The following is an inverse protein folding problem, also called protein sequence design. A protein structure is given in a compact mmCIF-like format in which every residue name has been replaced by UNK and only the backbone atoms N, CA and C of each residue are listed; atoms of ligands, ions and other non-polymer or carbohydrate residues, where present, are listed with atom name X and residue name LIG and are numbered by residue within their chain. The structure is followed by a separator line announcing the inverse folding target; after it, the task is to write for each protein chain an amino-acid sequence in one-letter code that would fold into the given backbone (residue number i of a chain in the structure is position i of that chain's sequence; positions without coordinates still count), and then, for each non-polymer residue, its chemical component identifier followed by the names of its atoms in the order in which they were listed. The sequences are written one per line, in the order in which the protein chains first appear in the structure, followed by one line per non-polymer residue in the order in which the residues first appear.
data_IF_618613760994
#
_entry.id   IF_618613760994
#
_cell.length_a   1.000
_cell.length_b   1.000
_cell.length_c   1.000
_cell.angle_alpha   90.00
_cell.angle_beta   90.00
_cell.angle_gamma   90.00
#
_symmetry.space_group_name_H-M   'P 1'
#
loop_
_entity.id
_entity.type
_entity.pdbx_description
1 polymer ?
#
# COMPACT_ATOMS: atom_id res chain seq x y z
N UNK A 1 -50.90 -16.73 -21.57
CA UNK A 1 -50.60 -16.46 -22.98
C UNK A 1 -48.79 -15.64 -22.98
N UNK A 2 -48.08 -16.11 -22.73
CA UNK A 2 -47.27 -16.98 -23.66
C UNK A 2 -46.34 -15.34 -24.53
N UNK A 3 -45.26 -15.47 -24.45
CA UNK A 3 -44.25 -15.19 -25.78
C UNK A 3 -43.62 -13.90 -25.53
N UNK A 4 -42.55 -13.23 -25.19
CA UNK A 4 -41.15 -13.48 -25.87
C UNK A 4 -40.92 -13.07 -26.81
N UNK A 5 -39.66 -12.00 -26.99
CA UNK A 5 -38.98 -11.94 -27.66
C UNK A 5 -37.56 -10.62 -28.09
N UNK A 6 -36.63 -10.40 -27.73
CA UNK A 6 -35.74 -9.31 -28.06
C UNK A 6 -35.40 -9.89 -28.96
N UNK A 7 -33.97 -9.29 -29.61
CA UNK A 7 -33.22 -8.14 -29.95
C UNK A 7 -33.38 -7.04 -31.06
N UNK A 8 -32.72 -6.26 -31.48
CA UNK A 8 -31.00 -5.85 -30.97
C UNK A 8 -30.48 -4.52 -31.04
N UNK A 9 -29.32 -3.89 -30.55
CA UNK A 9 -28.18 -3.04 -31.41
C UNK A 9 -29.04 -2.00 -31.00
N UNK A 10 -28.52 -0.38 -30.95
CA UNK A 10 -26.64 -0.24 -30.29
C UNK A 10 -26.90 0.68 -29.59
N UNK A 11 -25.52 0.71 -29.12
CA UNK A 11 -24.99 2.27 -28.60
C UNK A 11 -25.41 3.21 -27.10
N UNK A 12 -24.56 3.29 -26.33
CA UNK A 12 -24.35 3.70 -25.66
C UNK A 12 -24.31 4.41 -24.25
N UNK A 13 -23.87 4.21 -22.84
CA UNK A 13 -23.31 5.10 -22.24
C UNK A 13 -24.35 6.18 -21.67
N UNK A 14 -24.17 6.64 -19.90
CA UNK A 14 -24.13 5.86 -18.96
C UNK A 14 -24.55 6.86 -17.76
N UNK A 15 -24.71 6.62 -16.66
CA UNK A 15 -25.53 7.64 -15.46
C UNK A 15 -25.57 9.05 -15.19
N UNK A 16 -26.39 10.04 -14.95
CA UNK A 16 -26.09 10.84 -13.65
C UNK A 16 -26.96 10.59 -12.22
N UNK A 17 -25.85 10.40 -11.93
CA UNK A 17 -26.27 10.37 -10.42
C UNK A 17 -26.09 12.28 -9.80
N UNK A 18 -27.75 12.20 -9.17
CA UNK A 18 -28.35 13.43 -8.61
C UNK A 18 -27.00 13.40 -7.64
N UNK A 19 -26.59 14.89 -6.96
CA UNK A 19 -27.63 15.82 -6.43
C UNK A 19 -27.19 15.31 -5.37
N UNK A 20 -26.25 15.67 -4.19
CA UNK A 20 -26.60 16.15 -2.91
C UNK A 20 -26.94 17.72 -2.80
N UNK A 21 -28.19 18.22 -2.94
CA UNK A 21 -28.49 19.29 -2.08
C UNK A 21 -28.65 19.49 -0.83
N UNK A 22 -27.33 19.68 0.34
CA UNK A 22 -27.87 20.03 1.36
C UNK A 22 -28.24 21.73 1.72
N UNK A 23 -29.54 21.86 1.72
CA UNK A 23 -29.87 23.76 2.23
C UNK A 23 -30.27 23.60 3.61
N UNK A 24 -29.57 24.69 3.74
CA UNK A 24 -29.48 25.26 4.91
C UNK A 24 -30.29 26.34 4.88
N UNK A 25 -31.45 26.66 5.75
CA UNK A 25 -32.79 27.63 5.66
C UNK A 25 -31.58 28.92 6.31
N UNK A 26 -31.64 30.09 5.94
CA UNK A 26 -31.76 31.18 6.51
C UNK A 26 -32.78 32.21 6.01
N UNK A 27 -33.51 32.57 7.18
CA UNK A 27 -34.68 33.81 6.67
C UNK A 27 -34.64 34.92 6.16
N UNK A 28 -35.40 35.51 5.23
CA UNK A 28 -35.76 36.40 4.34
C UNK A 28 -35.04 37.79 4.77
N UNK A 29 -33.80 38.34 4.13
CA UNK A 29 -34.13 40.14 4.64
C UNK A 29 -32.98 40.82 3.55
N UNK A 30 -32.85 41.79 2.57
CA UNK A 30 -32.67 42.59 1.90
C UNK A 30 -31.38 41.77 1.22
N UNK A 31 -31.21 42.28 -0.19
CA UNK A 31 -30.25 42.61 -1.12
C UNK A 31 -29.89 41.97 -2.23
N UNK A 32 -30.92 42.20 -3.53
CA UNK A 32 -30.85 42.22 -4.77
C UNK A 32 -30.43 40.87 -5.61
N UNK A 33 -31.08 40.71 -6.80
CA UNK A 33 -30.41 39.06 -7.56
C UNK A 33 -29.14 39.23 -7.51
N UNK A 34 -28.43 37.87 -6.59
CA UNK A 34 -27.36 37.50 -6.98
C UNK A 34 -26.93 37.21 -8.31
N UNK A 35 -26.36 38.55 -8.51
CA UNK A 35 -25.49 37.96 -10.70
C UNK A 35 -24.34 37.17 -10.35
N UNK A 36 -25.18 35.86 -10.30
CA UNK A 36 -24.08 34.55 -10.71
C UNK A 36 -22.56 34.59 -11.50
N UNK A 37 -21.35 34.89 -10.25
CA UNK A 37 -20.29 35.27 -11.11
C UNK A 37 -19.87 33.86 -11.01
N UNK A 38 -20.00 33.62 -12.49
CA UNK A 38 -19.23 32.35 -13.18
C UNK A 38 -18.07 32.40 -12.98
N UNK A 39 -17.58 31.74 -11.87
CA UNK A 39 -16.25 31.67 -11.10
C UNK A 39 -15.09 31.34 -12.54
N UNK A 40 -14.14 31.73 -13.06
CA UNK A 40 -13.07 31.27 -14.11
C UNK A 40 -12.95 29.68 -13.90
N UNK A 41 -13.38 29.49 -15.27
CA UNK A 41 -12.90 27.68 -15.75
C UNK A 41 -11.54 27.58 -14.82
N UNK A 42 -11.01 27.17 -14.35
CA UNK A 42 -9.70 26.47 -13.77
C UNK A 42 -9.70 25.39 -13.96
N UNK A 43 -9.05 25.01 -15.75
CA UNK A 43 -8.78 23.53 -15.89
C UNK A 43 -7.93 23.25 -15.22
N UNK A 44 -8.32 21.91 -14.95
CA UNK A 44 -7.16 20.95 -14.33
C UNK A 44 -6.65 20.01 -15.24
N UNK A 45 -5.00 20.99 -15.03
CA UNK A 45 -4.33 19.85 -15.94
C UNK A 45 -3.84 18.59 -15.15
N UNK A 46 -4.33 17.70 -15.61
CA UNK A 46 -3.98 16.33 -14.80
C UNK A 46 -3.07 15.91 -15.74
N UNK A 47 -1.80 16.37 -14.89
CA UNK A 47 -0.24 15.60 -15.69
C UNK A 47 -0.07 14.59 -15.43
N UNK A 48 -0.12 13.62 -16.53
CA UNK A 48 -0.05 12.14 -16.04
C UNK A 48 1.84 12.48 -15.29
N UNK A 49 0.95 11.89 -14.43
CA UNK A 49 2.31 11.52 -13.31
C UNK A 49 3.47 10.69 -14.02
N UNK A 50 4.54 11.12 -14.77
CA UNK A 50 5.44 10.58 -15.07
C UNK A 50 6.46 10.02 -13.84
N UNK A 51 6.27 8.37 -13.60
CA UNK A 51 7.00 8.20 -12.17
C UNK A 51 7.92 8.27 -12.28
N UNK A 52 8.96 8.77 -11.23
CA UNK A 52 10.16 8.53 -11.02
C UNK A 52 10.57 7.02 -11.24
N UNK A 53 11.96 7.10 -12.10
CA UNK A 53 11.70 5.10 -12.37
C UNK A 53 12.22 4.10 -11.47
N UNK A 54 11.29 3.38 -12.30
CA UNK A 54 10.56 2.37 -11.38
C UNK A 54 10.97 1.67 -10.14
N UNK A 55 11.31 2.34 -9.21
CA UNK A 55 11.98 1.87 -7.74
C UNK A 55 11.65 1.07 -7.34
N UNK A 56 12.24 -0.14 -7.23
CA UNK A 56 12.06 -1.73 -6.59
C UNK A 56 12.45 -2.03 -5.24
N UNK A 57 11.24 -1.71 -4.02
CA UNK A 57 11.39 -2.07 -2.74
C UNK A 57 11.63 -3.31 -2.34
N UNK A 58 12.82 -3.97 -1.89
CA UNK A 58 12.83 -5.32 -1.48
C UNK A 58 12.62 -5.15 0.51
N UNK A 59 11.67 -5.78 0.33
CA UNK A 59 11.51 -6.58 2.01
C UNK A 59 12.10 -6.87 2.02
N UNK A 60 12.42 -7.66 3.11
CA UNK A 60 13.27 -8.39 4.27
C UNK A 60 12.55 -8.71 5.73
N UNK A 61 11.81 -9.91 5.53
CA UNK A 61 10.96 -10.14 6.72
C UNK A 61 11.84 -10.95 7.56
N UNK A 62 11.61 -10.72 8.92
CA UNK A 62 12.28 -11.88 10.54
C UNK A 62 11.54 -13.54 9.80
N UNK A 63 12.22 -14.27 9.37
CA UNK A 63 11.86 -15.77 9.26
C UNK A 63 11.73 -16.27 10.30
N UNK A 64 11.84 -16.33 11.65
CA UNK A 64 11.61 -16.62 12.90
C UNK A 64 11.15 -15.72 14.00
N UNK A 65 10.14 -15.30 13.68
CA UNK A 65 9.53 -13.98 15.15
C UNK A 65 9.10 -15.16 16.15
N UNK A 66 9.73 -14.33 17.11
CA UNK A 66 9.88 -14.44 18.38
C UNK A 66 8.33 -15.39 19.49
N UNK A 67 7.29 -14.34 18.49
CA UNK A 67 5.72 -14.81 19.12
C UNK A 67 5.41 -14.20 17.41
N UNK A 68 3.83 -15.38 17.57
CA UNK A 68 2.49 -14.81 16.58
C UNK A 68 2.48 -13.36 16.43
N UNK A 69 2.21 -12.59 17.71
CA UNK A 69 2.26 -11.17 17.80
C UNK A 69 3.04 -10.48 16.91
N UNK A 70 4.68 -10.87 17.01
CA UNK A 70 5.25 -9.91 15.93
C UNK A 70 5.43 -10.38 14.84
N UNK A 71 5.24 -11.63 14.47
CA UNK A 71 5.12 -12.50 13.35
C UNK A 71 3.53 -11.63 12.85
N UNK A 72 2.51 -11.21 13.35
CA UNK A 72 1.06 -10.29 12.95
C UNK A 72 1.83 -8.91 12.70
N UNK A 73 2.95 -8.02 13.56
CA UNK A 73 2.85 -7.47 13.58
C UNK A 73 4.10 -6.59 12.46
N UNK A 74 5.25 -7.55 12.08
CA UNK A 74 5.99 -7.40 10.71
C UNK A 74 5.43 -8.11 9.69
N UNK A 75 4.15 -8.46 9.68
CA UNK A 75 3.08 -8.29 8.70
C UNK A 75 2.48 -7.40 8.36
N UNK A 76 2.12 -6.82 8.97
CA UNK A 76 1.29 -5.14 9.25
C UNK A 76 2.27 -4.09 8.59
N UNK A 77 3.45 -3.94 9.25
CA UNK A 77 4.83 -3.04 8.37
C UNK A 77 5.16 -3.12 7.22
N UNK A 78 5.50 -4.59 6.98
CA UNK A 78 5.45 -4.58 5.80
C UNK A 78 4.35 -4.84 4.63
N UNK A 79 3.11 -4.67 4.92
CA UNK A 79 2.05 -4.63 4.55
C UNK A 79 1.86 -3.63 3.85
N UNK A 80 2.30 -2.35 5.09
CA UNK A 80 2.18 -0.63 4.65
C UNK A 80 3.38 -0.14 4.10
N UNK A 81 4.44 -0.88 4.00
CA UNK A 81 5.40 -0.10 3.20
C UNK A 81 5.60 -0.65 1.85
N UNK A 82 4.62 -1.90 1.51
CA UNK A 82 4.17 -2.38 0.69
C UNK A 82 3.30 -1.51 -0.26
N UNK A 83 1.97 -0.74 0.37
CA UNK A 83 1.30 -0.27 -0.27
C UNK A 83 1.71 1.05 -0.82
N UNK A 84 2.65 1.48 0.16
CA UNK A 84 3.25 3.07 -0.07
C UNK A 84 4.29 2.94 -1.22
N UNK A 85 5.29 2.29 -1.56
CA UNK A 85 5.66 1.74 -2.75
C UNK A 85 5.10 1.50 -3.80
N UNK A 86 3.68 0.91 -3.61
CA UNK A 86 2.92 0.54 -4.79
C UNK A 86 2.04 2.01 -5.33
N UNK A 87 1.54 2.21 -4.20
CA UNK A 87 0.76 3.53 -4.56
C UNK A 87 1.66 4.86 -5.17
N UNK A 88 3.02 4.58 -5.14
CA UNK A 88 4.04 5.71 -5.87
C UNK A 88 4.30 5.42 -7.10
N UNK A 89 3.84 4.02 -7.89
CA UNK A 89 4.39 3.22 -8.82
C UNK A 89 5.26 2.66 -8.77
N UNK A 90 5.95 1.79 -7.81
CA UNK A 90 7.37 0.93 -7.63
C UNK A 90 6.73 -0.50 -8.31
N UNK A 91 7.62 -1.85 -7.35
CA UNK A 91 7.50 -2.71 -7.46
C UNK A 91 8.12 -3.16 -6.21
N UNK A 92 7.44 -4.47 -5.19
CA UNK A 92 7.67 -4.90 -4.12
C UNK A 92 8.38 -6.12 -4.80
N UNK A 93 8.95 -6.83 -4.05
CA UNK A 93 9.79 -8.15 -3.41
C UNK A 93 10.00 -8.21 -1.88
N UNK A 94 8.61 -9.22 -1.44
CA UNK A 94 8.81 -9.60 0.05
C UNK A 94 9.28 -10.85 0.07
N UNK A 95 10.29 -11.53 1.30
CA UNK A 95 11.06 -12.57 1.43
C UNK A 95 11.62 -12.54 2.58
N UNK A 96 11.26 -14.20 3.33
CA UNK A 96 12.30 -14.35 4.43
C UNK A 96 12.90 -15.32 4.48
N UNK A 97 13.96 -15.04 4.97
CA UNK A 97 14.91 -16.73 4.67
C UNK A 97 14.37 -18.32 5.02
N UNK A 98 14.00 -18.99 4.34
CA UNK A 98 13.90 -19.99 4.15
C UNK A 98 12.18 -20.19 3.75
N UNK A 99 11.39 -18.73 3.30
CA UNK A 99 10.30 -19.03 2.49
C UNK A 99 10.60 -18.49 0.93
N UNK A 100 10.09 -18.86 0.57
CA UNK A 100 9.83 -18.67 -1.28
C UNK A 100 9.80 -17.02 -1.24
N UNK A 101 10.29 -16.18 -1.87
CA UNK A 101 9.66 -14.97 -1.81
C UNK A 101 8.61 -14.62 -3.09
N UNK A 102 8.44 -13.47 -3.26
CA UNK A 102 7.29 -12.80 -4.03
C UNK A 102 7.91 -12.93 -5.30
N UNK A 103 7.58 -12.94 -6.12
CA UNK A 103 8.36 -11.72 -7.36
C UNK A 103 7.97 -10.49 -7.94
N UNK A 104 8.45 -9.78 -8.22
CA UNK A 104 8.42 -8.07 -8.30
C UNK A 104 6.67 -8.10 -8.73
N UNK A 105 5.85 -7.51 -7.89
CA UNK A 105 4.48 -7.31 -8.31
C UNK A 105 4.66 -5.31 -8.10
N UNK A 106 3.66 -5.48 -8.92
CA UNK A 106 3.01 -3.78 -9.06
C UNK A 106 1.77 -3.70 -7.90
N UNK A 107 1.04 -5.47 -7.59
CA UNK A 107 -0.23 -5.07 -7.33
C UNK A 107 -0.14 -5.48 -5.89
N UNK A 108 -0.66 -4.70 -4.69
CA UNK A 108 -0.95 -5.32 -3.61
C UNK A 108 -1.11 -7.05 -3.48
N UNK A 109 -2.23 -6.96 -3.76
CA UNK A 109 -2.91 -7.94 -3.47
C UNK A 109 -1.87 -9.17 -3.59
N UNK A 110 -1.13 -10.09 -4.40
CA UNK A 110 -0.77 -11.14 -4.09
C UNK A 110 0.49 -10.85 -2.93
N UNK A 111 1.13 -9.90 -2.37
CA UNK A 111 1.69 -9.54 -1.56
C UNK A 111 0.98 -9.65 -0.23
N UNK A 112 -0.07 -9.08 -0.28
CA UNK A 112 -1.02 -9.64 1.09
C UNK A 112 -1.54 -11.15 1.18
N UNK A 113 -1.33 -11.64 0.26
CA UNK A 113 -1.83 -13.23 0.44
C UNK A 113 -0.29 -13.58 0.33
N UNK A 114 0.92 -13.41 0.19
CA UNK A 114 2.37 -13.64 0.65
C UNK A 114 1.86 -13.49 2.29
N UNK A 115 1.89 -12.30 2.90
CA UNK A 115 1.93 -11.92 4.29
C UNK A 115 0.89 -12.92 5.04
N UNK A 116 -0.30 -13.00 4.41
CA UNK A 116 -1.53 -13.51 5.48
C UNK A 116 -1.01 -15.13 5.60
N UNK A 117 0.29 -15.82 4.98
CA UNK A 117 0.99 -17.25 4.94
C UNK A 117 1.72 -17.09 6.31
N UNK A 118 2.61 -16.19 6.45
CA UNK A 118 3.98 -15.66 6.98
C UNK A 118 3.30 -16.11 8.60
N UNK A 119 4.53 -16.52 9.21
CA UNK A 119 5.48 -17.44 9.02
C UNK A 119 5.59 -18.67 8.14
N UNK A 120 4.36 -19.08 8.42
CA UNK A 120 3.87 -20.62 7.73
C UNK A 120 4.31 -20.86 6.36
N UNK A 121 4.55 -19.81 5.93
CA UNK A 121 4.78 -20.26 4.37
C UNK A 121 5.39 -21.55 3.94
N UNK A 122 5.30 -21.56 2.49
CA UNK A 122 5.76 -23.11 1.22
C UNK A 122 7.65 -22.17 1.70
N UNK A 123 8.56 -23.20 2.16
CA UNK A 123 9.34 -23.32 1.94
C UNK A 123 10.21 -23.48 0.47
N UNK A 124 10.91 -22.36 0.51
CA UNK A 124 11.38 -22.62 -1.18
C UNK A 124 12.75 -22.15 -1.03
N UNK A 125 13.46 -22.17 -2.55
CA UNK A 125 15.02 -21.83 -2.37
C UNK A 125 14.89 -20.51 -1.89
N UNK A 126 14.93 -20.09 -1.00
CA UNK A 126 16.09 -18.86 -0.89
C UNK A 126 16.24 -18.15 -2.21
N UNK A 127 15.69 -17.11 -2.41
CA UNK A 127 15.52 -16.43 -3.79
C UNK A 127 16.95 -15.42 -3.65
N UNK A 128 17.69 -15.24 -4.82
CA UNK A 128 18.63 -14.01 -4.81
C UNK A 128 18.22 -13.12 -4.01
N UNK A 129 18.76 -12.65 -3.01
CA UNK A 129 18.75 -11.73 -2.22
C UNK A 129 18.99 -9.90 -2.93
N UNK A 130 17.90 -8.92 -3.55
CA UNK A 130 18.41 -8.50 -4.42
C UNK A 130 19.74 -7.25 -4.57
N UNK A 131 20.19 -7.63 -5.71
CA UNK A 131 21.57 -6.89 -5.64
C UNK A 131 21.67 -5.18 -5.97
N UNK A 132 20.46 -4.76 -5.69
CA UNK A 132 20.00 -3.04 -5.74
C UNK A 132 20.33 -2.96 -3.87
N UNK A 133 20.80 -2.81 -3.10
CA UNK A 133 20.84 -2.66 -1.98
C UNK A 133 20.76 -0.95 -1.72
N UNK A 134 19.86 -0.46 -2.73
CA UNK A 134 19.55 0.81 -2.56
C UNK A 134 17.99 0.98 -2.25
N UNK A 135 17.35 0.11 -2.03
CA UNK A 135 15.90 -0.19 -1.48
C UNK A 135 15.94 -1.60 -0.60
N UNK A 136 16.45 -1.90 -0.18
CA UNK A 136 16.64 -2.84 1.05
C UNK A 136 15.98 -2.24 1.95
N UNK A 137 15.07 -3.22 2.59
CA UNK A 137 13.97 -2.46 4.15
C UNK A 137 14.07 -4.05 5.05
N UNK A 138 14.65 -4.10 5.94
CA UNK A 138 14.01 -5.08 6.99
C UNK A 138 13.26 -4.79 8.07
N UNK A 139 12.66 -6.20 7.98
CA UNK A 139 11.15 -5.68 9.43
C UNK A 139 11.43 -6.83 10.53
N UNK A 140 12.34 -6.66 11.66
CA UNK A 140 12.60 -7.82 12.37
C UNK A 140 12.37 -7.60 13.61
N UNK A 141 12.29 -8.30 14.71
CA UNK A 141 13.06 -8.51 15.95
C UNK A 141 14.10 -9.01 16.13
N UNK A 142 14.89 -9.62 15.14
CA UNK A 142 15.94 -10.25 15.40
C UNK A 142 17.09 -8.57 14.57
N UNK A 143 18.30 -8.28 15.63
CA UNK A 143 18.96 -7.57 15.51
C UNK A 143 19.69 -7.80 14.34
N UNK A 144 20.39 -9.40 14.02
CA UNK A 144 21.15 -9.49 13.44
C UNK A 144 20.46 -9.82 11.88
N UNK A 145 19.97 -8.78 11.69
CA UNK A 145 19.20 -9.29 9.80
C UNK A 145 19.13 -7.82 9.34
N UNK A 146 19.37 -6.76 10.42
CA UNK A 146 19.82 -5.41 10.07
C UNK A 146 20.85 -4.92 8.83
N UNK A 147 22.08 -5.24 9.35
CA UNK A 147 23.40 -5.19 9.12
C UNK A 147 23.55 -4.73 7.47
N UNK A 148 22.40 -5.20 6.51
CA UNK A 148 22.38 -4.91 5.16
C UNK A 148 21.69 -3.89 4.87
N UNK A 149 20.39 -3.58 5.67
CA UNK A 149 19.38 -3.11 5.08
C UNK A 149 20.14 -1.42 4.99
N UNK A 150 18.94 -0.50 4.09
CA UNK A 150 19.13 0.84 4.09
C UNK A 150 18.44 1.43 5.20
N UNK A 151 17.23 0.90 5.53
CA UNK A 151 16.18 1.26 6.43
C UNK A 151 15.92 -0.11 7.48
N UNK A 152 15.83 0.22 8.88
CA UNK A 152 15.12 -1.24 9.29
C UNK A 152 13.40 -0.83 10.15
N UNK A 153 12.83 -1.70 10.41
CA UNK A 153 12.15 -1.42 11.97
C UNK A 153 12.32 -2.78 12.46
N UNK A 154 12.53 -2.65 13.55
CA UNK A 154 12.36 -3.06 15.01
C UNK A 154 11.02 -3.17 15.67
N UNK A 155 10.92 -4.25 15.31
CA UNK A 155 9.58 -4.93 16.24
C UNK A 155 9.81 -5.42 17.65
N UNK A 156 9.23 -4.49 18.54
CA UNK A 156 9.47 -5.28 20.27
C UNK A 156 10.24 -4.58 21.07
N UNK A 157 11.09 -5.20 22.32
CA UNK A 157 12.36 -4.50 22.89
C UNK A 157 13.62 -4.98 22.48
N UNK A 158 14.00 -5.72 21.68
CA UNK A 158 15.67 -6.58 21.21
C UNK A 158 16.34 -5.08 21.19
N UNK A 159 17.57 -5.47 22.12
CA UNK A 159 18.65 -4.07 21.94
C UNK A 159 19.59 -4.19 20.50
N UNK A 160 19.46 -3.12 19.94
CA UNK A 160 19.85 -2.99 18.71
C UNK A 160 21.18 -2.31 18.81
N UNK A 161 22.34 -2.50 18.39
CA UNK A 161 23.36 -1.64 18.21
C UNK A 161 24.01 -1.64 16.53
N UNK A 162 23.79 -0.52 15.48
CA UNK A 162 23.92 -0.94 14.38
C UNK A 162 24.25 0.96 14.09
N UNK A 163 24.74 0.95 12.90
CA UNK A 163 24.53 2.05 12.56
C UNK A 163 23.65 2.61 11.45
N UNK A 164 22.61 1.64 10.79
CA UNK A 164 21.83 1.52 10.04
C UNK A 164 20.10 2.53 11.02
N UNK A 165 20.08 2.99 10.00
CA UNK A 165 18.77 3.85 10.30
C UNK A 165 17.17 2.88 10.69
N UNK A 166 17.25 2.87 11.70
CA UNK A 166 15.85 2.31 12.40
C UNK A 166 14.79 2.65 13.32
N UNK A 167 13.32 2.46 12.91
CA UNK A 167 12.63 3.05 14.10
C UNK A 167 12.09 1.42 14.50
N UNK A 168 11.85 1.76 15.48
CA UNK A 168 11.04 0.91 17.16
C UNK A 168 9.70 0.70 16.80
N UNK A 169 9.47 0.04 17.05
CA UNK A 169 7.64 -0.36 16.95
C UNK A 169 7.29 -1.67 17.91
N UNK A 170 6.30 -0.76 18.40
CA UNK A 170 5.28 -2.26 19.85
C UNK A 170 4.86 -3.12 19.27
N UNK A 171 4.24 -3.69 19.77
CA UNK A 171 3.40 -4.61 19.38
C UNK A 171 1.75 -4.35 19.38
N UNK A 172 1.81 -3.09 20.52
CA UNK A 172 0.27 -2.28 20.41
C UNK A 172 -0.24 -1.50 19.34
N UNK A 173 -1.54 -1.19 19.48
CA UNK A 173 -2.04 -0.48 18.28
C UNK A 173 -2.47 0.69 19.09
N UNK A 174 -2.94 1.90 18.95
CA UNK A 174 -2.13 2.34 17.31
C UNK A 174 -0.89 3.03 17.78
N UNK A 175 -0.28 2.68 16.36
CA UNK A 175 1.49 2.89 17.00
C UNK A 175 1.38 4.56 17.19
#
# INVERSE_FOLDING_TARGET
MRSVFLPAADGALTPRLRSCCRASRRSPGDGRPGRWRRRPRRRLVVREYEPPGVRTLHIVVDPAPPTDEVADQIARIAASEAWDCVKDGGRVVISASGLEPTREERDVWPLLEWLARYPTGPSGPSGPLATNREELIVVTADPALIANAKRAWVVGDAIVDTDVPFERVGTSWPL
#
